data_IF_933090331654
#
_entry.id   IF_933090331654
#
_cell.length_a   1.000
_cell.length_b   1.000
_cell.length_c   1.000
_cell.angle_alpha   90.00
_cell.angle_beta   90.00
_cell.angle_gamma   90.00
#
_symmetry.space_group_name_H-M   'P 1'
#
loop_
_entity.id
_entity.type
_entity.pdbx_description
1 polymer ?
#
# COMPACT_ATOMS: atom_id res chain seq x y z
N UNK A 1 -5.84 10.78 3.26
CA UNK A 1 -4.67 10.63 3.70
C UNK A 1 -4.76 9.33 4.60
N UNK A 2 -3.80 7.76 4.61
CA UNK A 2 -4.06 6.62 4.67
C UNK A 2 -2.84 6.82 6.75
N UNK A 3 -2.95 6.41 7.40
CA UNK A 3 -2.32 5.72 8.18
C UNK A 3 -1.77 4.23 7.88
N UNK A 4 -0.49 4.22 8.05
CA UNK A 4 0.03 2.70 8.27
C UNK A 4 0.81 2.68 9.10
N UNK A 5 1.94 1.56 9.18
CA UNK A 5 3.01 1.37 10.37
C UNK A 5 4.43 0.52 9.28
N UNK A 6 5.02 0.78 10.27
CA UNK A 6 6.48 0.62 9.62
C UNK A 6 7.60 0.38 11.23
N UNK A 7 8.19 -0.83 11.78
CA UNK A 7 8.66 -0.65 13.02
C UNK A 7 7.51 -0.73 14.10
N UNK A 8 6.46 -1.02 13.96
CA UNK A 8 5.32 -0.47 15.39
C UNK A 8 4.87 1.18 15.08
N UNK A 9 5.94 1.77 14.18
CA UNK A 9 5.20 3.44 14.42
C UNK A 9 4.76 3.35 13.33
N UNK A 10 3.87 4.70 13.10
CA UNK A 10 2.84 5.27 12.41
C UNK A 10 3.84 5.65 11.14
N UNK A 11 3.08 5.34 9.55
CA UNK A 11 3.37 6.20 8.64
C UNK A 11 2.38 6.64 7.94
N UNK A 12 2.30 7.95 7.53
CA UNK A 12 1.18 8.64 6.83
C UNK A 12 1.88 8.60 5.57
N UNK A 13 0.82 8.16 4.83
CA UNK A 13 0.69 8.09 3.27
C UNK A 13 -0.42 8.43 2.46
N UNK A 14 -0.16 8.76 0.93
CA UNK A 14 -1.02 9.17 -0.24
C UNK A 14 -0.35 7.99 -0.91
N UNK A 15 -1.85 7.38 -1.92
CA UNK A 15 -1.66 6.99 -3.26
C UNK A 15 -2.12 7.91 -4.49
N UNK A 16 -1.24 8.06 -5.40
CA UNK A 16 -1.86 8.97 -6.47
C UNK A 16 -1.70 8.22 -7.53
N UNK A 17 -1.43 6.85 -7.72
CA UNK A 17 -1.41 6.14 -9.06
C UNK A 17 -1.09 4.52 -8.86
N UNK A 18 -1.72 3.35 -9.50
CA UNK A 18 -1.77 1.95 -9.75
C UNK A 18 -1.39 1.70 -11.20
N UNK A 19 -1.19 0.83 -11.39
CA UNK A 19 -1.39 -0.27 -12.46
C UNK A 19 -2.38 -1.23 -12.29
N UNK A 20 -3.49 -1.35 -11.71
CA UNK A 20 -4.16 -2.32 -11.30
C UNK A 20 -5.73 -0.80 -11.36
N UNK A 21 -6.65 -1.84 -11.95
CA UNK A 21 -7.86 -0.88 -12.32
C UNK A 21 -8.53 -1.13 -11.23
N UNK A 22 -8.65 -2.42 -10.50
CA UNK A 22 -9.61 -2.34 -9.69
C UNK A 22 -8.98 -1.92 -8.32
N UNK A 23 -7.83 -1.67 -7.81
CA UNK A 23 -7.08 -0.91 -6.53
C UNK A 23 -7.34 0.48 -7.20
N UNK A 24 -7.40 1.06 -8.81
CA UNK A 24 -7.55 2.09 -8.94
C UNK A 24 -9.20 2.68 -8.27
N UNK A 25 -9.86 1.69 -8.82
CA UNK A 25 -11.14 2.24 -8.15
C UNK A 25 -11.69 2.51 -6.38
N UNK A 26 -10.95 1.31 -5.86
CA UNK A 26 -11.07 0.85 -4.39
C UNK A 26 -10.57 1.96 -3.30
N UNK A 27 -9.37 2.58 -3.60
CA UNK A 27 -8.44 3.61 -3.19
C UNK A 27 -8.99 4.60 -4.06
N UNK A 28 -9.64 4.87 -4.94
CA UNK A 28 -10.49 6.38 -5.17
C UNK A 28 -11.63 6.78 -4.06
N UNK A 29 -12.27 5.60 -3.74
CA UNK A 29 -13.45 5.88 -3.21
C UNK A 29 -13.16 5.44 -2.11
N UNK A 30 -12.08 5.10 -1.40
CA UNK A 30 -11.56 5.32 -0.06
C UNK A 30 -11.22 6.43 0.49
N UNK A 31 -10.33 7.09 -0.41
CA UNK A 31 -9.41 7.85 -0.29
C UNK A 31 -10.58 9.58 -0.57
N UNK A 32 -11.42 9.56 -1.20
CA UNK A 32 -12.21 10.64 -1.68
C UNK A 32 -11.47 11.44 -2.37
N UNK A 33 -10.04 11.20 -3.44
CA UNK A 33 -9.42 11.79 -4.31
C UNK A 33 -8.89 10.70 -5.24
N UNK A 34 -8.94 10.97 -6.83
CA UNK A 34 -8.90 10.54 -7.59
C UNK A 34 -7.65 9.95 -7.33
N UNK A 35 -7.39 8.60 -8.15
CA UNK A 35 -6.52 7.51 -8.07
C UNK A 35 -6.33 7.13 -9.85
N UNK A 36 -4.84 7.72 -10.46
CA UNK A 36 -4.81 7.43 -11.77
C UNK A 36 -4.35 6.27 -12.27
N UNK A 37 -5.02 5.58 -13.37
CA UNK A 37 -4.34 3.95 -13.84
C UNK A 37 -3.47 4.73 -14.87
N UNK A 38 -2.02 3.63 -14.23
CA UNK A 38 -0.37 4.06 -15.03
C UNK A 38 -0.14 2.87 -14.68
N UNK A 39 -1.00 2.48 -15.97
CA UNK A 39 0.00 1.09 -17.04
C UNK A 39 1.76 0.96 -17.09
N UNK A 40 2.15 2.02 -17.09
CA UNK A 40 3.45 1.80 -17.05
C UNK A 40 4.26 1.18 -15.67
N UNK A 41 3.77 1.72 -14.70
CA UNK A 41 4.36 0.88 -13.26
C UNK A 41 4.18 -0.82 -13.75
N UNK A 42 3.53 -1.53 -14.37
CA UNK A 42 3.91 -2.89 -15.03
C UNK A 42 4.95 -3.38 -15.24
N UNK A 43 6.04 -2.26 -15.77
CA UNK A 43 7.43 -2.76 -15.88
C UNK A 43 8.17 -2.23 -14.99
N UNK A 44 8.07 -1.35 -14.22
CA UNK A 44 9.20 -1.34 -12.95
C UNK A 44 10.05 -2.46 -12.21
N UNK A 45 11.24 -2.29 -12.57
CA UNK A 45 11.87 -3.42 -12.23
C UNK A 45 12.16 -3.67 -10.26
N UNK A 46 11.99 -4.80 -9.64
CA UNK A 46 11.41 -5.27 -8.34
C UNK A 46 12.50 -4.53 -7.40
N UNK A 47 13.52 -4.34 -7.80
CA UNK A 47 14.72 -3.64 -7.21
C UNK A 47 14.49 -1.89 -6.75
N UNK A 48 13.91 -1.44 -7.57
CA UNK A 48 13.06 -0.31 -7.45
C UNK A 48 11.62 -0.04 -6.57
N UNK A 49 11.59 -0.99 -6.28
CA UNK A 49 9.99 -1.05 -5.60
C UNK A 49 10.06 -1.54 -4.00
N UNK A 50 9.77 -0.55 -3.19
CA UNK A 50 9.36 -1.59 -1.78
C UNK A 50 8.63 -2.20 -1.77
N UNK A 51 7.96 -2.95 -0.54
CA UNK A 51 6.74 -3.94 -0.44
C UNK A 51 6.25 -3.20 0.68
N UNK A 52 4.47 -3.08 0.02
CA UNK A 52 3.88 -2.92 1.19
C UNK A 52 2.71 -4.12 1.22
N UNK A 53 2.44 -4.29 2.33
CA UNK A 53 1.64 -5.51 2.93
C UNK A 53 -0.10 -4.94 3.24
N UNK A 54 -0.86 -5.20 2.27
CA UNK A 54 -2.42 -4.64 2.27
C UNK A 54 -3.32 -6.12 2.88
N UNK A 55 -4.01 -5.77 3.93
CA UNK A 55 -4.59 -7.18 4.55
C UNK A 55 -5.79 -7.00 4.05
N UNK A 56 -6.39 -8.08 3.37
CA UNK A 56 -7.56 -8.64 2.69
C UNK A 56 -8.73 -9.28 3.85
N UNK A 57 -8.36 -9.92 5.12
CA UNK A 57 -9.27 -10.15 5.80
C UNK A 57 -8.40 -9.75 7.74
N UNK A 58 -8.75 -10.59 8.48
CA UNK A 58 -7.95 -10.14 9.63
C UNK A 58 -9.22 -9.08 10.77
N UNK A 59 -8.62 -8.14 11.61
CA UNK A 59 -8.72 -7.08 12.42
C UNK A 59 -9.80 -6.06 11.28
N UNK A 60 -11.21 -5.64 11.74
CA UNK A 60 -12.06 -4.68 11.14
C UNK A 60 -11.36 -3.20 11.43
N UNK A 61 -10.86 -2.51 10.62
CA UNK A 61 -9.93 -1.24 10.89
C UNK A 61 -9.64 -0.58 9.14
N UNK A 62 -9.25 1.15 9.86
CA UNK A 62 -9.30 1.61 8.13
C UNK A 62 -8.21 1.63 7.19
N UNK A 63 -7.72 0.30 7.02
CA UNK A 63 -6.87 -0.43 5.71
C UNK A 63 -7.53 -0.14 4.71
N UNK A 64 -6.58 -0.19 3.42
CA UNK A 64 -7.39 -0.16 2.11
C UNK A 64 -8.49 -1.25 1.72
N UNK A 65 -8.69 -2.16 2.48
CA UNK A 65 -9.68 -3.72 2.35
C UNK A 65 -10.33 -3.72 3.59
N UNK A 66 -10.03 -2.40 4.33
CA UNK A 66 -11.39 -2.69 5.62
C UNK A 66 -10.79 -3.33 6.57
N UNK A 67 -9.44 -3.59 6.73
CA UNK A 67 -9.10 -4.56 7.67
C UNK A 67 -8.00 -3.91 8.57
N UNK A 68 -6.92 -4.22 9.05
CA UNK A 68 -5.56 -3.28 9.93
C UNK A 68 -4.70 -2.91 8.99
N UNK A 69 -4.28 -1.67 9.67
CA UNK A 69 -3.62 -0.59 8.79
C UNK A 69 -2.01 -1.27 8.02
N UNK A 70 -2.16 -0.87 6.87
CA UNK A 70 -0.78 -1.50 6.12
C UNK A 70 0.45 -1.40 6.35
N UNK A 71 1.49 -3.07 6.46
CA UNK A 71 2.57 -2.50 6.75
C UNK A 71 3.69 -2.13 6.17
N UNK A 72 4.20 -1.29 5.63
CA UNK A 72 5.73 -0.45 5.20
C UNK A 72 6.93 -1.36 5.36
N UNK A 73 7.83 -2.05 4.04
CA UNK A 73 8.85 -2.11 4.45
C UNK A 73 9.98 -1.36 3.96
N UNK A 74 9.27 -0.02 4.40
CA UNK A 74 11.01 1.08 4.21
C UNK A 74 9.96 2.28 4.36
N UNK A 75 10.77 3.47 5.15
CA UNK A 75 9.85 4.94 4.90
C UNK A 75 11.02 5.65 4.73
N UNK A 76 10.35 6.91 4.22
CA UNK A 76 11.87 8.04 4.14
C UNK A 76 13.08 8.38 4.52
N UNK A 77 12.80 7.87 5.78
CA UNK A 77 14.03 8.02 6.92
C UNK A 77 15.16 6.95 6.60
N UNK A 78 14.53 5.70 5.85
CA UNK A 78 15.70 4.83 5.50
C UNK A 78 16.22 5.30 3.60
N UNK A 79 17.17 6.30 3.69
CA UNK A 79 17.61 6.80 2.43
C UNK A 79 18.17 5.64 1.59
N UNK A 80 19.07 4.60 1.93
CA UNK A 80 19.32 3.38 1.12
C UNK A 80 18.57 1.96 0.76
N UNK A 81 16.96 2.40 1.03
CA UNK A 81 16.06 1.29 1.06
C UNK A 81 14.76 1.71 0.58
N UNK A 82 14.46 3.01 0.94
CA UNK A 82 13.74 3.95 0.64
C UNK A 82 13.57 3.83 -1.08
N UNK A 83 12.13 3.47 -1.62
CA UNK A 83 11.19 3.59 -2.94
C UNK A 83 9.87 4.66 -2.55
N UNK A 84 9.64 5.10 -3.03
CA UNK A 84 8.07 5.97 -3.38
C UNK A 84 7.37 4.93 -4.43
N UNK A 85 7.61 4.16 -5.00
CA UNK A 85 7.01 3.49 -5.35
C UNK A 85 7.16 1.87 -4.88
N UNK A 86 5.74 1.11 -4.74
CA UNK A 86 5.76 0.27 -3.94
C UNK A 86 5.03 -1.46 -4.79
N UNK A 87 5.42 -2.14 -4.52
CA UNK A 87 4.75 -3.73 -5.16
C UNK A 87 3.78 -3.99 -3.97
N UNK A 88 2.26 -4.10 -4.03
CA UNK A 88 1.46 -4.85 -2.96
C UNK A 88 1.78 -6.17 -2.48
N UNK A 89 1.97 -6.42 -1.57
CA UNK A 89 1.43 -7.97 -1.08
C UNK A 89 0.10 -8.00 -0.53
N UNK A 90 -1.02 -8.43 -0.64
CA UNK A 90 -1.90 -9.09 0.26
C UNK A 90 -2.24 -10.25 0.59
N UNK A 91 -2.07 -9.92 2.25
CA UNK A 91 -2.01 -10.54 3.18
C UNK A 91 -3.11 -11.16 3.94
N UNK A 92 -3.69 -12.90 4.25
CA UNK A 92 -4.45 -13.08 4.89
C UNK A 92 -4.05 -13.84 5.90
N UNK A 93 -4.88 -13.84 6.75
CA UNK A 93 -4.73 -14.56 8.11
C UNK A 93 -4.73 -16.26 8.02
N UNK A 94 -4.06 -16.40 8.29
CA UNK A 94 -4.32 -18.36 8.30
C UNK A 94 -5.14 -18.82 9.62
N UNK A 95 -6.53 -19.07 9.03
CA UNK A 95 -7.63 -20.35 10.07
C UNK A 95 -6.63 -21.28 10.73
N UNK A 96 -6.35 -21.20 12.02
CA UNK A 96 -5.27 -21.70 12.70
C UNK A 96 -6.11 -23.22 12.80
#
# INVERSE_FOLDING_TARGET
MHMGTFDGESVYYIITDSNDETHVDLITEKQEWKVELALPLSNTPKEALQTVYMFTDGVDDDGIHGYQAEVFSSTPTQTDEYSALASITNVSWKIG
#
